data_IF_051064851388
#
_entry.id   IF_051064851388
#
_cell.length_a   1.000
_cell.length_b   1.000
_cell.length_c   1.000
_cell.angle_alpha   90.00
_cell.angle_beta   90.00
_cell.angle_gamma   90.00
#
_symmetry.space_group_name_H-M   'P 1'
#
loop_
_entity.id
_entity.type
_entity.pdbx_description
1 polymer ?
#
# COMPACT_ATOMS: atom_id res chain seq x y z
N UNK A 1 -0.20 1.86 27.39
CA UNK A 1 0.43 2.00 26.13
C UNK A 1 0.83 0.49 25.85
N UNK A 2 0.15 -0.05 25.01
CA UNK A 2 1.04 -1.17 24.52
C UNK A 2 2.25 -1.18 23.48
N UNK A 3 3.53 -1.87 24.25
CA UNK A 3 5.01 -1.81 23.95
C UNK A 3 5.19 -2.40 23.02
N UNK A 4 5.70 -2.07 21.42
CA UNK A 4 6.30 -3.58 20.54
C UNK A 4 7.67 -2.51 20.61
N UNK A 5 8.42 -3.58 20.55
CA UNK A 5 9.94 -3.38 20.51
C UNK A 5 10.32 -4.58 19.56
N UNK A 6 11.64 -3.71 18.56
CA UNK A 6 11.34 -3.95 17.37
C UNK A 6 12.91 -4.50 17.59
N UNK A 7 13.75 -5.69 16.92
CA UNK A 7 15.03 -5.45 17.06
C UNK A 7 15.51 -5.91 15.54
N UNK A 8 16.74 -5.26 14.84
CA UNK A 8 17.04 -6.52 13.94
C UNK A 8 18.57 -7.11 14.77
N UNK A 9 18.73 -8.36 14.32
CA UNK A 9 19.88 -9.20 14.76
C UNK A 9 20.55 -9.42 13.73
N UNK A 10 21.95 -9.09 13.60
CA UNK A 10 22.89 -9.61 12.51
C UNK A 10 23.82 -10.78 13.46
N UNK A 11 24.96 -11.17 12.83
CA UNK A 11 25.40 -12.36 13.45
C UNK A 11 25.90 -12.18 14.43
N UNK A 12 26.77 -11.04 14.27
CA UNK A 12 27.70 -10.40 14.84
C UNK A 12 27.15 -8.92 15.95
N UNK A 13 26.13 -8.39 16.25
CA UNK A 13 25.22 -7.48 16.86
C UNK A 13 23.68 -7.62 16.69
N UNK A 14 23.25 -7.15 18.04
CA UNK A 14 21.73 -6.85 18.02
C UNK A 14 21.28 -5.84 18.13
N UNK A 15 20.46 -4.87 17.10
CA UNK A 15 20.33 -3.71 17.59
C UNK A 15 18.89 -3.15 17.46
N UNK A 16 18.61 -2.78 18.33
CA UNK A 16 17.08 -2.48 19.36
C UNK A 16 17.01 -1.24 18.12
N UNK A 17 15.44 -1.07 17.60
CA UNK A 17 15.25 -0.07 16.82
C UNK A 17 14.19 0.76 18.13
N UNK A 18 14.97 1.71 18.52
CA UNK A 18 14.09 3.09 19.11
C UNK A 18 13.38 3.73 18.20
N UNK A 19 12.52 4.74 19.11
CA UNK A 19 11.65 5.88 18.15
C UNK A 19 12.06 6.32 16.63
N UNK A 20 10.85 5.50 15.45
CA UNK A 20 11.42 5.42 14.37
C UNK A 20 11.39 7.24 13.76
N UNK A 21 12.82 7.86 13.20
CA UNK A 21 12.43 9.13 12.56
C UNK A 21 11.75 9.03 11.29
N UNK A 22 10.15 9.41 10.97
CA UNK A 22 9.30 9.36 10.15
C UNK A 22 9.88 9.98 8.77
N UNK A 23 10.95 10.44 8.81
CA UNK A 23 11.81 11.27 7.61
C UNK A 23 12.74 9.74 6.92
N UNK A 24 13.29 9.18 7.94
CA UNK A 24 13.95 8.22 7.14
C UNK A 24 14.00 6.63 8.00
N UNK A 25 12.70 6.30 6.95
CA UNK A 25 12.56 5.00 7.22
C UNK A 25 13.82 3.90 7.27
N UNK A 26 13.81 2.94 8.05
CA UNK A 26 14.95 1.94 8.26
C UNK A 26 14.26 0.66 6.93
N UNK A 27 15.37 0.22 6.70
CA UNK A 27 14.94 -1.17 6.02
C UNK A 27 14.24 -2.52 7.11
N UNK A 28 13.57 -3.39 6.73
CA UNK A 28 12.82 -3.83 7.49
C UNK A 28 13.89 -5.05 8.14
N UNK A 29 14.18 -5.52 6.75
CA UNK A 29 15.59 -6.53 6.95
C UNK A 29 16.61 -5.97 6.79
N UNK A 30 17.83 -6.33 7.78
CA UNK A 30 19.46 -6.04 7.35
C UNK A 30 19.58 -6.51 6.61
N UNK A 31 20.37 -6.10 5.08
CA UNK A 31 20.43 -6.59 4.07
C UNK A 31 22.03 -7.17 4.30
N UNK A 32 21.89 -8.61 4.63
CA UNK A 32 22.44 -9.47 4.26
C UNK A 32 22.14 -10.39 3.24
N UNK A 33 23.27 -11.34 2.41
CA UNK A 33 23.46 -12.45 1.34
C UNK A 33 21.69 -13.46 1.47
N UNK A 34 21.38 -13.58 2.87
CA UNK A 34 21.23 -14.35 3.94
C UNK A 34 19.60 -14.44 4.64
N UNK A 35 18.85 -15.39 4.83
CA UNK A 35 18.00 -14.80 5.75
C UNK A 35 17.59 -14.29 6.64
N UNK A 36 16.40 -13.28 6.51
CA UNK A 36 16.73 -11.99 7.86
C UNK A 36 15.58 -12.78 8.69
N UNK A 37 15.65 -12.40 10.10
CA UNK A 37 14.71 -12.23 10.91
C UNK A 37 14.64 -11.23 11.77
N UNK A 38 13.34 -10.74 12.24
CA UNK A 38 12.64 -9.87 12.65
C UNK A 38 11.69 -10.54 14.22
N UNK A 39 12.56 -10.03 14.94
CA UNK A 39 11.94 -10.19 16.49
C UNK A 39 10.85 -8.93 16.81
N UNK A 40 9.58 -9.62 17.24
CA UNK A 40 8.77 -8.31 17.82
C UNK A 40 8.30 -8.80 19.27
N UNK A 41 8.79 -8.07 20.29
CA UNK A 41 8.49 -8.21 21.56
C UNK A 41 7.26 -7.18 22.12
N UNK A 42 6.04 -8.36 22.57
CA UNK A 42 4.87 -7.11 22.87
C UNK A 42 4.80 -7.88 24.17
N UNK A 43 4.58 -6.27 24.78
CA UNK A 43 4.12 -6.39 26.00
C UNK A 43 2.85 -6.42 26.23
N UNK A 44 2.16 -7.05 27.70
CA UNK A 44 0.45 -6.39 28.37
C UNK A 44 -0.07 -7.53 27.30
N UNK A 45 0.47 -9.11 27.17
CA UNK A 45 -0.08 -9.72 26.00
C UNK A 45 -0.72 -10.89 26.84
N UNK A 46 -0.69 -11.41 28.13
CA UNK A 46 -1.03 -12.36 29.05
C UNK A 46 -2.64 -12.60 28.40
N UNK A 47 -3.18 -13.82 28.45
CA UNK A 47 -4.81 -14.17 27.32
C UNK A 47 -5.23 -14.21 26.72
N UNK A 48 -4.23 -13.21 25.57
CA UNK A 48 -4.86 -12.73 24.28
C UNK A 48 -4.17 -14.33 23.53
N UNK A 49 -5.12 -14.60 22.56
CA UNK A 49 -4.92 -15.94 21.97
C UNK A 49 -4.88 -15.35 20.16
N UNK A 50 -5.16 -13.99 20.19
CA UNK A 50 -5.31 -13.23 18.65
C UNK A 50 -3.96 -12.19 18.68
N UNK A 51 -3.14 -11.96 17.75
CA UNK A 51 -2.34 -10.95 17.60
C UNK A 51 -2.61 -9.99 16.39
N UNK A 52 -2.90 -8.79 16.82
CA UNK A 52 -2.95 -7.83 15.41
C UNK A 52 -1.75 -6.95 15.38
N UNK A 53 -1.23 -7.19 14.22
CA UNK A 53 0.15 -5.99 14.36
C UNK A 53 -0.10 -5.26 12.55
N UNK A 54 -0.27 -3.97 12.61
CA UNK A 54 -0.59 -2.73 11.52
C UNK A 54 0.87 -2.48 11.15
N UNK A 55 1.21 -2.93 10.15
CA UNK A 55 2.80 -2.48 9.62
C UNK A 55 2.27 -0.85 8.70
N UNK A 56 3.07 0.11 9.22
CA UNK A 56 3.57 1.42 8.33
C UNK A 56 4.82 1.15 7.54
N UNK A 57 4.11 0.92 6.14
CA UNK A 57 5.43 0.59 5.41
C UNK A 57 6.25 2.07 4.38
N UNK A 58 7.25 2.26 4.28
CA UNK A 58 7.13 2.93 3.17
C UNK A 58 6.79 2.94 1.41
N UNK A 59 6.18 3.68 0.94
CA UNK A 59 5.62 3.24 -0.10
C UNK A 59 6.71 2.82 -1.40
N UNK A 60 6.33 1.30 -1.84
CA UNK A 60 7.23 1.13 -2.97
C UNK A 60 7.05 0.92 -4.03
N UNK A 61 7.69 2.47 -4.77
CA UNK A 61 7.17 3.37 -5.90
C UNK A 61 7.89 2.19 -7.29
N UNK A 62 7.85 0.62 -7.18
CA UNK A 62 8.45 -0.22 -7.99
C UNK A 62 7.95 -1.59 -8.23
N UNK A 63 7.60 -2.23 -8.98
CA UNK A 63 6.73 -3.69 -9.51
C UNK A 63 7.97 -4.95 -9.16
N UNK A 64 7.40 -5.70 -8.21
CA UNK A 64 8.27 -6.73 -8.12
C UNK A 64 7.63 -7.95 -8.95
N UNK A 65 8.27 -8.63 -9.96
CA UNK A 65 7.90 -9.78 -10.12
C UNK A 65 7.67 -10.82 -9.49
N UNK A 66 6.16 -11.85 -9.89
CA UNK A 66 6.22 -12.17 -8.77
C UNK A 66 6.64 -13.69 -8.52
N UNK A 67 7.77 -13.41 -9.14
CA UNK A 67 9.06 -14.93 -8.76
C UNK A 67 10.23 -14.62 -7.51
N UNK A 68 9.85 -12.64 -7.63
CA UNK A 68 11.04 -12.35 -6.79
C UNK A 68 10.73 -11.66 -5.55
N UNK A 69 9.10 -12.46 -5.14
CA UNK A 69 8.33 -11.72 -3.83
C UNK A 69 8.78 -12.41 -2.49
N UNK A 70 9.22 -11.91 -1.71
CA UNK A 70 9.57 -12.65 -0.27
C UNK A 70 9.11 -13.64 0.12
N UNK A 71 9.94 -14.32 1.11
CA UNK A 71 9.18 -15.45 1.42
C UNK A 71 9.14 -15.45 3.23
N UNK A 72 8.09 -15.03 4.05
CA UNK A 72 7.76 -14.58 5.40
C UNK A 72 7.35 -15.56 6.46
N UNK A 73 7.96 -16.38 6.68
CA UNK A 73 7.60 -17.40 7.83
C UNK A 73 7.28 -16.93 9.36
N UNK A 74 6.11 -17.32 9.39
CA UNK A 74 5.42 -16.43 11.28
C UNK A 74 5.72 -17.64 12.15
N UNK A 75 6.73 -17.36 13.67
CA UNK A 75 6.91 -18.23 14.81
C UNK A 75 6.48 -17.63 15.72
N UNK A 76 6.73 -18.09 17.18
CA UNK A 76 6.54 -17.54 18.32
C UNK A 76 7.11 -18.57 19.29
N UNK A 77 7.72 -18.06 20.35
CA UNK A 77 8.48 -18.30 21.39
C UNK A 77 6.79 -18.58 22.23
N UNK A 78 6.97 -20.20 22.97
CA UNK A 78 6.36 -20.53 23.98
C UNK A 78 6.90 -21.03 25.33
N UNK A 79 8.22 -19.96 25.10
CA UNK A 79 8.99 -20.33 26.91
C UNK A 79 9.73 -20.98 26.55
N UNK A 80 10.08 -22.44 25.38
CA UNK A 80 11.59 -23.04 25.42
C UNK A 80 11.73 -23.22 24.10
N UNK A 81 10.94 -23.10 23.01
CA UNK A 81 11.01 -23.20 21.87
C UNK A 81 10.80 -22.33 20.93
N UNK A 82 11.16 -21.97 19.88
CA UNK A 82 10.30 -21.32 18.78
C UNK A 82 9.41 -22.44 17.90
N UNK A 83 8.39 -21.65 17.94
CA UNK A 83 6.93 -23.05 17.00
C UNK A 83 6.80 -22.09 15.88
N UNK A 84 6.28 -22.98 15.09
CA UNK A 84 5.87 -22.17 13.79
C UNK A 84 4.48 -22.10 13.27
N UNK A 85 3.92 -20.88 13.03
CA UNK A 85 2.42 -20.57 13.11
C UNK A 85 2.01 -20.95 11.59
N UNK A 86 1.64 -22.44 11.43
CA UNK A 86 0.16 -22.93 11.03
C UNK A 86 0.00 -22.11 9.66
N UNK A 87 -0.08 -22.03 8.27
CA UNK A 87 -0.92 -21.02 7.32
C UNK A 87 -2.41 -21.16 7.71
N UNK A 88 -3.09 -21.51 8.58
CA UNK A 88 -4.66 -21.62 9.00
C UNK A 88 -4.40 -20.19 9.96
N UNK A 89 -3.66 -20.62 10.85
CA UNK A 89 -3.90 -19.98 11.80
C UNK A 89 -3.40 -18.28 11.32
N UNK A 90 -2.78 -18.18 9.99
CA UNK A 90 -2.41 -16.53 9.83
C UNK A 90 -4.35 -16.02 9.17
N UNK A 91 -4.63 -15.55 10.05
CA UNK A 91 -5.74 -15.28 9.79
C UNK A 91 -6.12 -14.19 8.53
N UNK A 92 -5.05 -13.28 8.17
CA UNK A 92 -4.81 -12.32 7.60
C UNK A 92 -4.00 -11.65 7.19
N UNK A 93 -2.92 -11.42 5.95
CA UNK A 93 -1.83 -11.19 5.63
C UNK A 93 -2.17 -10.00 4.55
N UNK A 94 -2.58 -8.77 4.62
CA UNK A 94 -2.53 -7.68 4.17
C UNK A 94 -1.75 -6.63 3.52
N UNK A 95 -0.10 -7.26 4.18
CA UNK A 95 1.01 -6.24 4.20
C UNK A 95 1.72 -6.96 2.83
N UNK A 96 0.88 -8.44 1.87
CA UNK A 96 2.17 -9.15 0.74
C UNK A 96 3.09 -9.93 1.33
N UNK A 97 3.05 -10.45 2.12
CA UNK A 97 4.91 -10.92 2.91
C UNK A 97 5.91 -9.69 3.23
N UNK A 98 5.12 -8.50 3.95
CA UNK A 98 5.71 -7.48 4.37
C UNK A 98 6.61 -6.60 3.33
N UNK A 99 5.51 -6.29 1.99
CA UNK A 99 6.39 -5.18 0.74
C UNK A 99 5.41 -4.30 1.77
N UNK A 100 4.10 -4.22 1.69
CA UNK A 100 3.25 -2.72 2.38
C UNK A 100 2.28 -2.77 3.45
N UNK A 101 2.32 -1.79 3.18
CA UNK A 101 1.07 -0.83 5.11
C UNK A 101 0.33 -2.00 4.74
N UNK A 102 0.40 -2.61 6.15
CA UNK A 102 -0.72 -3.89 5.73
C UNK A 102 -1.11 -3.82 7.16
N UNK A 103 -2.28 -5.01 7.55
CA UNK A 103 -2.40 -5.84 8.45
C UNK A 103 -1.84 -6.97 8.67
N UNK A 104 -0.99 -8.05 9.56
CA UNK A 104 -0.77 -8.99 9.92
C UNK A 104 -1.83 -9.54 10.77
N UNK A 105 -2.75 -10.58 11.07
CA UNK A 105 -3.72 -10.99 12.23
C UNK A 105 -3.32 -12.42 12.35
N UNK A 106 -2.74 -12.77 13.67
CA UNK A 106 -2.38 -14.07 13.73
C UNK A 106 -3.26 -14.71 14.88
N UNK A 107 -3.86 -15.86 14.91
CA UNK A 107 -4.05 -16.51 15.79
C UNK A 107 -3.39 -17.73 17.12
N UNK A 108 -3.10 -17.81 17.85
CA UNK A 108 -2.19 -18.27 18.74
C UNK A 108 -3.15 -20.09 18.89
N UNK A 109 -2.41 -21.09 18.97
CA UNK A 109 -2.67 -22.17 19.96
C UNK A 109 -3.10 -22.35 21.03
N UNK A 110 -3.02 -21.47 21.61
CA UNK A 110 -3.13 -21.15 22.98
C UNK A 110 -3.48 -19.70 23.29
N UNK A 111 -4.32 -19.06 24.07
CA UNK A 111 -3.79 -18.14 24.94
C UNK A 111 -2.34 -17.91 25.42
N UNK A 112 -2.24 -16.59 25.77
CA UNK A 112 -0.49 -16.41 25.79
C UNK A 112 -0.49 -16.81 27.41
N UNK A 113 0.10 -17.63 28.25
CA UNK A 113 0.56 -17.64 29.55
C UNK A 113 1.57 -16.94 29.66
N UNK A 114 2.13 -16.90 31.17
CA UNK A 114 2.95 -16.20 31.91
C UNK A 114 4.58 -16.97 31.22
N UNK A 115 4.15 -18.53 31.12
CA UNK A 115 5.53 -19.16 31.01
C UNK A 115 5.54 -18.71 29.37
N UNK A 116 5.22 -18.31 28.85
CA UNK A 116 5.72 -18.02 27.32
C UNK A 116 6.50 -16.54 27.13
N UNK A 117 6.36 -15.52 28.51
CA UNK A 117 6.89 -14.59 28.56
C UNK A 117 8.69 -14.55 28.45
N UNK A 118 9.03 -13.68 28.30
CA UNK A 118 10.58 -13.32 28.33
C UNK A 118 10.92 -12.83 30.58
N UNK A 119 11.97 -13.03 30.78
CA UNK A 119 12.06 -12.09 31.51
C UNK A 119 11.97 -10.24 32.64
N UNK A 120 11.90 -9.91 31.25
CA UNK A 120 11.01 -8.66 31.01
C UNK A 120 9.47 -8.58 30.94
N UNK A 121 8.79 -9.20 30.58
CA UNK A 121 7.44 -9.68 30.61
C UNK A 121 6.67 -9.85 29.11
N UNK A 122 7.74 -9.75 28.52
CA UNK A 122 7.00 -9.58 27.20
C UNK A 122 7.10 -11.26 26.23
N UNK A 123 5.90 -11.02 25.15
CA UNK A 123 5.82 -12.28 24.31
C UNK A 123 6.40 -11.84 23.07
N UNK A 124 7.08 -12.89 22.60
CA UNK A 124 8.06 -12.67 21.29
C UNK A 124 7.85 -13.18 19.83
N UNK A 125 7.43 -12.31 19.47
CA UNK A 125 6.69 -13.10 17.83
C UNK A 125 7.99 -12.75 16.70
N UNK A 126 8.10 -13.66 15.74
CA UNK A 126 9.44 -13.81 14.73
C UNK A 126 8.79 -13.66 13.01
N UNK A 127 9.67 -12.83 12.57
CA UNK A 127 8.83 -13.19 10.75
C UNK A 127 10.67 -13.48 10.37
N UNK A 128 10.51 -14.64 10.22
CA UNK A 128 11.37 -14.95 9.13
C UNK A 128 11.48 -15.11 7.87
N UNK A 129 11.98 -14.30 7.19
CA UNK A 129 11.81 -13.70 5.50
C UNK A 129 13.40 -14.64 5.06
N UNK A 130 13.09 -15.91 3.73
CA UNK A 130 14.20 -16.82 4.02
C UNK A 130 14.55 -16.33 1.89
N UNK A 131 13.60 -15.64 1.46
CA UNK A 131 14.03 -15.27 -0.15
C UNK A 131 13.78 -13.86 -0.64
N UNK A 132 14.61 -13.09 -1.16
CA UNK A 132 14.42 -11.75 -1.78
C UNK A 132 14.14 -10.88 -0.57
N UNK A 133 15.28 -11.36 0.39
CA UNK A 133 15.38 -10.32 1.38
C UNK A 133 15.23 -8.48 0.96
N UNK A 134 15.93 -8.28 -0.05
CA UNK A 134 15.88 -6.92 -0.98
C UNK A 134 15.36 -6.51 -1.23
N UNK A 135 13.80 -7.09 -1.00
CA UNK A 135 13.06 -6.74 -2.08
C UNK A 135 11.76 -6.15 -1.21
N UNK A 136 12.30 -6.55 0.52
CA UNK A 136 11.45 -6.06 1.43
C UNK A 136 11.20 -4.88 1.56
N UNK A 137 10.57 -4.47 1.97
CA UNK A 137 10.25 -2.62 2.03
C UNK A 137 10.80 -1.96 3.09
N UNK A 138 11.01 -0.94 3.20
CA UNK A 138 11.47 -0.20 4.46
C UNK A 138 10.29 0.12 5.23
N UNK A 139 10.50 -0.27 7.05
CA UNK A 139 9.04 0.11 8.16
C UNK A 139 9.42 1.22 8.53
N UNK A 140 8.59 1.94 8.74
CA UNK A 140 8.24 3.22 9.32
C UNK A 140 7.90 3.08 10.86
N UNK A 141 6.92 1.83 11.16
CA UNK A 141 6.28 1.60 12.42
C UNK A 141 6.17 0.30 12.41
N UNK A 142 5.41 -0.07 13.69
CA UNK A 142 4.52 -1.83 13.63
C UNK A 142 3.30 -0.71 14.52
N UNK A 143 2.47 -1.19 14.84
CA UNK A 143 1.05 -1.13 15.24
C UNK A 143 0.27 -1.86 16.37
N UNK A 144 0.21 -2.11 17.53
CA UNK A 144 -0.72 -3.09 17.98
C UNK A 144 -1.90 -3.00 17.93
N UNK A 145 -3.22 -4.05 17.96
CA UNK A 145 -4.14 -4.24 17.86
C UNK A 145 -4.94 -3.01 16.88
N UNK A 146 -4.68 -3.07 15.54
CA UNK A 146 -5.38 -1.90 14.91
C UNK A 146 -6.63 -2.37 14.67
N UNK A 147 -7.64 -1.49 14.26
CA UNK A 147 -8.96 -1.71 13.95
C UNK A 147 -9.15 -0.70 12.64
N UNK A 148 -9.92 -1.80 11.27
CA UNK A 148 -10.69 -0.59 10.17
C UNK A 148 -11.62 -0.52 10.79
N UNK A 149 -11.79 1.41 10.36
CA UNK A 149 -12.90 1.79 10.62
C UNK A 149 -13.24 2.13 9.36
N UNK A 150 -15.09 2.36 8.99
CA UNK A 150 -15.11 3.02 7.83
C UNK A 150 -15.93 4.32 8.46
N UNK A 151 -15.72 6.04 7.39
CA UNK A 151 -16.44 7.25 7.50
C UNK A 151 -18.08 6.77 6.99
N UNK A 152 -18.56 7.21 8.12
CA UNK A 152 -20.13 6.75 8.01
C UNK A 152 -20.63 8.77 8.15
N UNK A 153 -20.85 9.24 7.29
CA UNK A 153 -21.02 10.97 6.60
C UNK A 153 -22.83 10.81 6.70
N UNK A 154 -23.12 11.70 8.00
CA UNK A 154 -24.42 11.78 7.53
C UNK A 154 -24.99 12.78 6.02
N UNK A 155 -26.27 12.42 5.72
CA UNK A 155 -26.69 13.20 4.18
C UNK A 155 -26.38 15.12 4.90
N UNK A 156 -26.75 15.32 5.94
CA UNK A 156 -26.32 17.09 5.88
C UNK A 156 -25.03 17.30 5.77
N UNK A 157 -24.12 16.46 6.34
CA UNK A 157 -22.53 16.53 6.17
C UNK A 157 -21.82 16.62 4.96
N UNK A 158 -22.63 16.21 4.19
CA UNK A 158 -21.81 15.72 2.18
C UNK A 158 -20.93 16.86 1.96
N UNK A 159 -20.99 17.66 2.12
CA UNK A 159 -20.36 19.30 1.78
C UNK A 159 -19.77 19.49 2.29
N UNK A 160 -19.15 18.91 3.68
CA UNK A 160 -17.73 19.07 4.71
C UNK A 160 -16.72 17.93 4.37
N UNK A 161 -17.10 17.38 3.03
CA UNK A 161 -15.84 16.69 2.71
C UNK A 161 -14.37 17.22 2.23
N UNK A 162 -14.40 17.60 3.11
CA UNK A 162 -13.08 18.37 2.39
C UNK A 162 -11.70 17.92 2.25
N UNK A 163 -10.63 18.18 1.37
CA UNK A 163 -9.42 17.39 1.42
C UNK A 163 -8.63 17.55 3.01
N UNK A 164 -9.29 18.08 4.14
CA UNK A 164 -8.68 18.27 5.25
C UNK A 164 -8.72 16.59 5.73
N UNK A 165 -9.89 15.79 5.76
CA UNK A 165 -10.05 14.91 6.55
C UNK A 165 -9.36 13.64 5.54
N UNK A 166 -8.45 13.66 4.67
CA UNK A 166 -7.83 13.11 3.89
C UNK A 166 -6.40 13.02 4.40
N UNK A 167 -6.35 14.40 5.24
CA UNK A 167 -4.41 14.90 5.74
C UNK A 167 -4.75 14.00 7.57
N UNK A 168 -6.18 13.95 8.24
CA UNK A 168 -5.88 14.05 9.21
C UNK A 168 -5.02 12.75 9.56
N UNK A 169 -4.25 12.86 10.61
CA UNK A 169 -3.82 11.34 11.52
C UNK A 169 -3.80 12.09 13.33
N UNK A 170 -3.82 11.71 14.30
CA UNK A 170 -3.75 11.80 15.84
C UNK A 170 -4.69 11.09 16.58
N UNK A 171 -5.00 12.00 17.50
CA UNK A 171 -6.33 11.11 18.50
C UNK A 171 -7.56 11.61 18.16
N UNK A 172 -8.40 10.52 18.07
CA UNK A 172 -9.45 10.45 17.62
C UNK A 172 -10.72 10.27 18.97
N UNK A 173 -11.68 10.75 19.51
CA UNK A 173 -12.46 11.04 20.75
C UNK A 173 -13.45 9.32 20.39
N UNK A 174 -13.81 8.96 21.20
CA UNK A 174 -15.31 8.48 21.23
C UNK A 174 -16.09 8.98 21.62
N UNK A 175 -17.25 9.09 20.71
CA UNK A 175 -18.71 9.27 21.31
C UNK A 175 -19.40 8.86 22.36
N UNK A 176 -19.57 7.31 23.09
CA UNK A 176 -19.12 6.36 23.98
C UNK A 176 -18.41 6.40 24.21
N UNK A 177 -17.85 6.13 25.45
CA UNK A 177 -16.96 5.59 26.38
C UNK A 177 -17.18 4.34 26.38
N UNK A 178 -16.06 3.21 26.26
CA UNK A 178 -15.63 2.08 26.33
C UNK A 178 -14.91 1.61 27.14
N UNK A 179 -15.79 0.72 27.93
CA UNK A 179 -14.69 0.00 29.65
C UNK A 179 -13.41 -0.89 28.65
N UNK A 180 -12.47 -0.61 29.35
CA UNK A 180 -11.43 -0.86 28.81
C UNK A 180 -10.63 -0.23 27.39
N UNK A 181 -10.85 0.75 27.28
CA UNK A 181 -10.08 1.20 26.05
C UNK A 181 -10.30 2.63 26.82
N UNK A 182 -8.85 3.51 26.54
CA UNK A 182 -8.38 4.66 26.93
C UNK A 182 -7.83 5.33 25.70
N UNK A 183 -7.61 5.30 24.73
CA UNK A 183 -7.56 6.29 23.62
C UNK A 183 -7.49 5.57 22.28
N UNK A 184 -7.79 6.23 21.31
CA UNK A 184 -7.70 5.68 19.55
C UNK A 184 -6.87 6.73 18.93
N UNK A 185 -5.99 5.94 17.99
CA UNK A 185 -5.47 7.26 17.15
C UNK A 185 -5.50 6.38 15.82
N UNK A 186 -5.73 7.87 14.99
CA UNK A 186 -5.99 7.16 13.52
C UNK A 186 -4.41 7.47 12.90
N UNK A 187 -4.11 6.43 12.76
CA UNK A 187 -2.77 6.18 12.48
C UNK A 187 -2.42 6.72 11.13
N UNK A 188 -3.15 6.56 10.05
CA UNK A 188 -2.99 6.38 8.03
C UNK A 188 -3.84 7.56 7.79
N UNK A 189 -4.04 8.61 7.34
CA UNK A 189 -4.79 9.52 6.63
C UNK A 189 -5.67 8.59 6.32
N UNK A 190 -7.34 8.95 6.03
CA UNK A 190 -8.55 8.05 5.52
C UNK A 190 -8.12 8.41 4.05
N UNK A 191 -8.60 7.11 3.35
CA UNK A 191 -8.46 7.11 1.78
C UNK A 191 -9.81 6.61 0.99
N UNK A 192 -10.19 6.59 -0.27
CA UNK A 192 -11.08 6.56 -1.09
C UNK A 192 -12.29 7.68 -0.85
N UNK A 193 -12.27 8.40 0.20
CA UNK A 193 -13.66 8.92 -0.36
C UNK A 193 -13.10 9.69 -1.50
N UNK A 194 -15.01 10.06 -1.95
CA UNK A 194 -15.37 10.85 -2.93
C UNK A 194 -16.01 11.59 -3.18
N UNK A 195 -16.21 12.87 -3.50
CA UNK A 195 -17.39 13.94 -3.53
C UNK A 195 -18.49 12.98 -4.66
N UNK A 196 -19.79 13.92 -3.99
CA UNK A 196 -20.68 13.42 -4.90
C UNK A 196 -20.35 13.63 -6.31
N UNK A 197 -20.94 13.31 -7.08
CA UNK A 197 -21.01 12.72 -8.49
C UNK A 197 -22.16 13.99 -9.10
N UNK A 198 -21.69 14.44 -10.02
CA UNK A 198 -22.55 15.74 -10.58
C UNK A 198 -23.62 14.65 -11.19
N UNK A 199 -24.76 15.21 -12.02
CA UNK A 199 -25.58 14.22 -12.77
C UNK A 199 -25.14 13.97 -13.64
N UNK A 200 -24.53 14.79 -14.56
CA UNK A 200 -23.88 14.54 -15.58
C UNK A 200 -23.05 13.00 -15.29
N UNK A 201 -21.88 12.94 -14.61
CA UNK A 201 -21.13 12.37 -13.93
C UNK A 201 -21.53 10.91 -14.07
N UNK A 202 -22.58 10.99 -13.42
CA UNK A 202 -23.99 9.71 -13.20
C UNK A 202 -24.37 9.37 -14.38
N UNK A 203 -24.58 10.26 -15.10
CA UNK A 203 -24.84 9.44 -16.09
C UNK A 203 -24.20 8.78 -17.03
N UNK A 204 -23.29 9.65 -17.11
CA UNK A 204 -21.86 8.69 -17.84
C UNK A 204 -21.69 7.44 -17.81
N UNK A 205 -21.53 7.52 -16.13
CA UNK A 205 -21.09 6.15 -15.16
C UNK A 205 -21.95 4.94 -14.93
N UNK A 206 -23.54 5.56 -15.17
CA UNK A 206 -24.73 4.30 -15.37
C UNK A 206 -24.59 3.80 -17.21
N UNK A 207 -24.30 4.90 -17.85
CA UNK A 207 -23.94 4.04 -19.12
C UNK A 207 -22.64 2.80 -19.64
N UNK A 208 -21.78 3.22 -18.58
CA UNK A 208 -20.81 2.47 -18.90
C UNK A 208 -21.04 1.09 -18.21
N UNK A 209 -21.52 1.46 -16.64
CA UNK A 209 -21.75 0.17 -16.29
C UNK A 209 -23.23 -0.52 -16.95
N UNK A 210 -23.84 -0.43 -17.68
CA UNK A 210 -24.95 -0.65 -18.17
C UNK A 210 -24.47 -1.39 -19.47
N UNK A 211 -23.03 -1.12 -20.27
CA UNK A 211 -22.01 -1.50 -21.45
C UNK A 211 -21.39 -2.84 -20.93
N UNK A 212 -20.85 -2.78 -19.64
CA UNK A 212 -19.60 -3.65 -19.77
C UNK A 212 -20.55 -4.47 -18.63
N UNK A 213 -21.58 -4.33 -18.02
CA UNK A 213 -22.39 -5.01 -17.10
C UNK A 213 -21.52 -5.60 -15.97
N UNK A 214 -20.47 -5.02 -15.49
CA UNK A 214 -19.85 -5.42 -14.30
C UNK A 214 -18.21 -6.12 -14.53
N UNK A 215 -18.27 -6.69 -15.70
CA UNK A 215 -17.43 -8.14 -16.10
C UNK A 215 -16.54 -7.30 -17.35
N UNK A 216 -15.06 -7.59 -17.31
CA UNK A 216 -13.91 -7.21 -18.31
C UNK A 216 -14.09 -7.85 -19.27
N UNK A 217 -14.62 -7.47 -20.37
CA UNK A 217 -14.30 -8.56 -21.86
C UNK A 217 -13.77 -7.57 -22.83
N UNK A 218 -13.91 -6.16 -23.06
CA UNK A 218 -13.42 -5.77 -24.10
C UNK A 218 -12.22 -4.76 -23.34
N UNK A 219 -10.95 -4.33 -23.69
CA UNK A 219 -10.10 -3.28 -23.45
C UNK A 219 -10.03 -2.27 -22.78
N UNK A 220 -11.13 -1.75 -23.27
CA UNK A 220 -12.27 -0.79 -22.88
C UNK A 220 -12.60 -0.86 -21.80
N UNK A 221 -14.19 -2.21 -21.13
CA UNK A 221 -14.03 -2.51 -20.20
C UNK A 221 -13.64 -2.51 -19.06
N UNK A 222 -11.94 -3.36 -19.01
CA UNK A 222 -11.12 -2.96 -17.55
C UNK A 222 -10.53 -1.77 -17.61
N UNK A 223 -10.28 -0.80 -18.65
CA UNK A 223 -10.18 0.82 -18.55
C UNK A 223 -11.01 1.31 -17.12
N UNK A 224 -11.99 0.91 -17.95
CA UNK A 224 -13.16 2.33 -17.51
C UNK A 224 -14.35 1.51 -15.52
N UNK A 225 -13.78 0.18 -15.82
CA UNK A 225 -13.98 -0.40 -14.11
C UNK A 225 -12.67 -0.43 -13.36
N UNK A 226 -11.62 -0.61 -14.11
CA UNK A 226 -10.44 0.36 -13.54
C UNK A 226 -10.29 1.84 -12.83
N UNK A 227 -10.78 2.72 -13.59
CA UNK A 227 -10.69 4.40 -12.96
C UNK A 227 -11.74 4.18 -12.48
N UNK A 228 -13.60 3.92 -12.78
CA UNK A 228 -14.62 3.84 -11.51
C UNK A 228 -14.23 2.85 -10.15
N UNK A 229 -13.18 2.37 -9.74
CA UNK A 229 -12.98 1.52 -9.09
C UNK A 229 -12.23 2.01 -7.94
N UNK A 230 -10.78 3.01 -8.36
CA UNK A 230 -10.04 3.27 -7.99
C UNK A 230 -9.56 4.60 -8.42
N UNK A 231 -9.68 5.39 -7.37
CA UNK A 231 -9.74 7.14 -7.64
C UNK A 231 -8.33 7.39 -7.43
N UNK A 232 -7.55 6.83 -6.68
CA UNK A 232 -6.30 6.99 -6.88
C UNK A 232 -5.64 6.36 -8.33
N UNK A 233 -5.81 6.05 -9.30
CA UNK A 233 -5.39 5.87 -10.56
C UNK A 233 -5.97 7.39 -11.40
N UNK A 234 -4.73 7.55 -12.34
CA UNK A 234 -5.29 8.80 -13.17
C UNK A 234 -5.20 8.33 -14.77
N UNK A 235 -4.70 7.21 -15.10
CA UNK A 235 -5.06 7.16 -15.85
C UNK A 235 -4.74 5.54 -16.46
N UNK A 236 -5.21 4.71 -17.18
CA UNK A 236 -5.28 3.09 -17.34
C UNK A 236 -4.85 2.53 -18.93
N UNK A 237 -4.67 1.81 -19.28
CA UNK A 237 -3.90 1.79 -20.57
C UNK A 237 -4.21 -0.17 -20.48
N UNK A 238 -5.00 -0.66 -21.34
CA UNK A 238 -4.95 -2.00 -21.56
C UNK A 238 -4.31 -2.97 -22.73
N UNK A 239 -3.48 -3.65 -22.24
CA UNK A 239 -2.61 -4.13 -23.23
C UNK A 239 -3.09 -5.53 -23.32
N UNK A 240 -4.39 -6.47 -24.39
CA UNK A 240 -4.50 -7.38 -24.32
C UNK A 240 -3.51 -8.62 -25.19
N UNK A 241 -3.23 -9.16 -24.07
CA UNK A 241 -2.25 -10.80 -25.15
C UNK A 241 -0.91 -10.55 -25.03
N UNK A 242 -0.66 -9.38 -24.55
CA UNK A 242 0.93 -8.66 -23.80
C UNK A 242 1.30 -9.02 -22.50
N UNK A 243 2.48 -9.75 -22.18
CA UNK A 243 2.69 -9.74 -20.56
C UNK A 243 3.29 -8.35 -19.88
N UNK A 244 3.70 -8.61 -19.13
CA UNK A 244 5.05 -7.49 -18.16
C UNK A 244 6.33 -7.44 -19.30
N UNK A 245 6.77 -7.89 -19.75
CA UNK A 245 7.96 -7.87 -20.58
C UNK A 245 7.79 -7.94 -21.93
N UNK A 246 6.39 -6.88 -22.13
CA UNK A 246 6.24 -6.97 -23.62
C UNK A 246 6.21 -7.93 -24.91
N UNK A 247 5.76 -9.25 -24.19
CA UNK A 247 6.06 -10.20 -25.10
C UNK A 247 4.33 -10.88 -25.48
N UNK A 248 4.14 -11.22 -26.75
CA UNK A 248 2.81 -11.88 -26.91
C UNK A 248 2.93 -13.53 -26.21
N UNK A 249 1.80 -13.09 -25.72
CA UNK A 249 1.64 -14.20 -24.40
C UNK A 249 0.37 -14.21 -23.94
N UNK A 250 -0.77 -15.32 -24.91
CA UNK A 250 -1.95 -15.32 -24.69
C UNK A 250 -2.15 -16.63 -23.83
N UNK A 251 -3.33 -16.64 -22.60
CA UNK A 251 -4.66 -15.72 -21.99
C UNK A 251 -4.27 -14.71 -21.33
N UNK A 252 -3.24 -13.59 -21.70
CA UNK A 252 -3.23 -12.42 -20.29
C UNK A 252 -3.81 -11.11 -20.79
N UNK A 253 -3.92 -10.53 -19.93
CA UNK A 253 -4.12 -9.28 -20.36
C UNK A 253 -3.00 -8.21 -19.57
N UNK A 254 -2.61 -6.96 -19.60
CA UNK A 254 -1.40 -6.22 -19.28
C UNK A 254 -2.49 -4.73 -18.98
N UNK A 255 -2.37 -4.42 -17.72
CA UNK A 255 -2.76 -2.75 -17.25
C UNK A 255 -2.00 -2.29 -16.94
N UNK A 256 -1.53 -0.94 -17.76
CA UNK A 256 -0.54 -0.23 -17.79
C UNK A 256 -1.16 0.74 -16.32
N UNK A 257 -0.60 1.42 -15.10
CA UNK A 257 -1.53 1.99 -14.54
C UNK A 257 -0.66 3.23 -14.57
N UNK A 258 -1.06 4.08 -14.27
CA UNK A 258 -0.52 5.66 -13.76
C UNK A 258 -1.18 5.89 -12.59
N UNK A 259 -0.70 6.35 -11.45
CA UNK A 259 -1.41 6.66 -10.03
C UNK A 259 -1.46 7.79 -10.37
N UNK A 260 -2.49 8.81 -9.57
CA UNK A 260 -2.39 10.18 -9.57
C UNK A 260 -1.09 10.69 -8.82
N UNK A 261 -0.78 11.90 -8.96
CA UNK A 261 0.57 12.50 -8.46
C UNK A 261 0.26 14.13 -8.32
N UNK A 262 0.58 14.22 -6.77
CA UNK A 262 0.31 15.72 -6.53
C UNK A 262 0.79 16.71 -6.63
N UNK A 263 2.71 16.05 -6.83
CA UNK A 263 3.32 16.82 -7.41
C UNK A 263 4.03 16.48 -8.58
N UNK A 264 3.81 17.62 -9.53
CA UNK A 264 3.77 17.26 -11.10
C UNK A 264 5.57 16.68 -11.39
N UNK A 265 6.23 16.97 -10.96
CA UNK A 265 7.91 17.26 -10.83
C UNK A 265 8.08 15.48 -10.78
N UNK A 266 7.76 14.91 -9.95
CA UNK A 266 8.10 13.43 -9.77
C UNK A 266 6.94 12.81 -11.04
N UNK A 267 7.86 11.79 -11.62
CA UNK A 267 7.01 10.52 -12.56
C UNK A 267 6.18 9.91 -11.44
N UNK A 268 4.66 10.00 -11.99
CA UNK A 268 3.76 9.18 -11.38
C UNK A 268 3.77 7.98 -11.52
N UNK A 269 4.67 7.23 -10.54
CA UNK A 269 4.96 5.77 -10.12
C UNK A 269 3.67 5.08 -9.79
N UNK A 270 3.18 4.05 -9.77
CA UNK A 270 2.50 3.51 -9.37
C UNK A 270 2.74 2.45 -7.95
N UNK A 271 2.43 2.49 -6.66
CA UNK A 271 2.80 1.77 -5.13
C UNK A 271 2.50 0.68 -5.59
N UNK A 272 3.29 -0.79 -5.61
CA UNK A 272 2.99 -1.94 -5.57
C UNK A 272 1.51 -2.69 -4.96
N UNK A 273 1.24 -1.79 -3.79
CA UNK A 273 -0.43 -2.46 -3.12
C UNK A 273 -0.87 -1.75 -4.07
N UNK A 274 -1.24 -0.91 -4.91
CA UNK A 274 -2.49 -0.45 -5.64
C UNK A 274 -1.97 -1.37 -7.07
N UNK A 275 -1.04 -1.11 -7.33
CA UNK A 275 -1.19 -2.55 -8.83
C UNK A 275 -1.89 -4.32 -7.82
N UNK A 276 -1.07 -4.87 -6.94
CA UNK A 276 -1.93 -5.57 -6.60
C UNK A 276 -3.27 -5.91 -6.50
N UNK A 277 -4.54 -4.09 -5.44
CA UNK A 277 -5.48 -4.42 -5.75
C UNK A 277 -6.34 -4.23 -6.97
N UNK A 278 -5.96 -3.96 -8.06
CA UNK A 278 -6.31 -3.91 -9.01
C UNK A 278 -6.14 -4.79 -10.11
N UNK A 279 -5.47 -6.01 -9.73
CA UNK A 279 -5.31 -7.26 -10.12
C UNK A 279 -5.72 -8.16 -9.73
N UNK A 280 -6.47 -8.05 -8.45
CA UNK A 280 -7.51 -8.78 -7.47
C UNK A 280 -8.71 -8.71 -7.76
N UNK A 281 -9.08 -7.25 -7.98
CA UNK A 281 -10.52 -6.43 -8.13
C UNK A 281 -11.18 -6.97 -9.91
N UNK A 282 -10.04 -6.81 -10.59
CA UNK A 282 -10.09 -6.85 -12.08
C UNK A 282 -10.28 -8.62 -12.47
N UNK A 283 -9.38 -9.09 -11.60
CA UNK A 283 -9.50 -10.99 -11.92
C UNK A 283 -10.92 -11.24 -11.53
N UNK A 284 -11.32 -10.73 -10.72
CA UNK A 284 -12.76 -11.55 -9.84
C UNK A 284 -13.74 -10.89 -11.17
N UNK A 285 -13.77 -9.95 -11.77
CA UNK A 285 -14.54 -9.22 -12.85
C UNK A 285 -13.81 -10.01 -14.31
N UNK A 286 -13.17 -10.69 -14.38
CA UNK A 286 -12.72 -11.47 -15.74
C UNK A 286 -13.06 -12.50 -15.83
N UNK A 287 -13.13 -13.31 -16.72
CA UNK A 287 -12.52 -15.09 -17.37
C UNK A 287 -11.63 -15.39 -16.76
N UNK A 288 -11.85 -16.69 -15.80
CA UNK A 288 -10.97 -17.40 -14.71
C UNK A 288 -9.72 -17.78 -15.53
N UNK A 289 -10.11 -18.00 -17.17
CA UNK A 289 -8.95 -18.30 -17.85
C UNK A 289 -7.82 -17.30 -18.62
N UNK A 290 -8.25 -16.08 -18.04
CA UNK A 290 -7.44 -15.00 -18.28
C UNK A 290 -6.58 -14.58 -17.05
N UNK A 291 -5.04 -13.98 -17.00
CA UNK A 291 -4.49 -13.87 -16.28
C UNK A 291 -4.35 -12.18 -16.32
N UNK A 292 -4.79 -11.72 -15.49
CA UNK A 292 -4.53 -9.94 -15.37
C UNK A 292 -3.27 -9.60 -14.49
N UNK A 293 -1.94 -8.90 -15.20
CA UNK A 293 -0.97 -8.28 -14.55
C UNK A 293 -1.48 -6.62 -14.38
N UNK A 294 -1.03 -6.11 -13.55
CA UNK A 294 -0.84 -4.53 -13.42
C UNK A 294 0.71 -4.03 -13.60
N UNK A 295 0.58 -3.77 -14.36
CA UNK A 295 2.38 -2.64 -13.92
C UNK A 295 2.38 -0.99 -14.08
N UNK A 296 3.34 -0.28 -13.85
CA UNK A 296 3.71 0.76 -13.67
C UNK A 296 3.97 1.29 -15.15
N UNK A 297 3.88 2.18 -15.77
CA UNK A 297 4.31 3.45 -17.32
C UNK A 297 5.88 2.99 -17.13
N UNK A 298 6.73 2.46 -18.26
CA UNK A 298 8.02 3.07 -17.98
C UNK A 298 7.94 4.51 -19.07
N UNK A 299 8.87 4.87 -18.68
CA UNK A 299 8.91 6.45 -19.13
C UNK A 299 10.15 6.97 -20.15
N UNK A 300 9.78 7.69 -21.19
CA UNK A 300 10.85 8.04 -21.80
C UNK A 300 11.16 9.28 -22.12
N UNK A 301 12.50 9.90 -21.91
CA UNK A 301 13.37 11.28 -21.85
C UNK A 301 12.94 11.97 -23.08
N UNK A 302 12.13 13.00 -22.96
CA UNK A 302 11.47 13.82 -24.87
C UNK A 302 12.26 14.93 -24.17
N UNK A 303 13.23 15.42 -25.07
CA UNK A 303 14.53 16.35 -24.88
C UNK A 303 13.07 17.62 -26.44
N UNK A 304 12.56 18.48 -26.04
CA UNK A 304 12.51 19.53 -26.66
C UNK A 304 13.24 20.70 -27.19
N UNK A 305 13.72 20.99 -28.10
CA UNK A 305 13.97 22.66 -28.64
C UNK A 305 13.77 22.98 -29.76
N UNK A 306 13.54 24.55 -28.85
CA UNK A 306 12.53 25.35 -30.08
C UNK A 306 13.37 26.68 -30.15
N UNK A 307 13.18 27.28 -30.99
CA UNK A 307 13.48 28.58 -30.91
C UNK A 307 13.18 30.14 -30.85
N UNK A 308 13.21 30.55 -29.97
CA UNK A 308 11.93 31.54 -29.50
C UNK A 308 12.41 33.06 -30.39
N UNK A 309 11.60 33.82 -31.34
CA UNK A 309 11.55 35.02 -32.14
C UNK A 309 10.73 35.91 -31.25
N UNK A 310 10.97 36.78 -29.99
CA UNK A 310 10.19 37.44 -29.23
C UNK A 310 10.47 39.08 -29.92
N UNK A 311 9.35 39.63 -30.09
CA UNK A 311 8.62 40.63 -29.81
C UNK A 311 9.15 42.07 -29.26
N UNK A 312 10.16 42.85 -29.76
CA UNK A 312 10.40 43.91 -28.73
C UNK A 312 9.37 44.49 -28.21
N UNK A 313 9.92 44.43 -26.50
CA UNK A 313 8.82 45.42 -25.39
C UNK A 313 8.47 44.54 -24.73
N UNK A 314 8.73 43.02 -24.95
CA UNK A 314 8.69 41.91 -23.77
C UNK A 314 9.47 41.49 -23.25
N UNK A 315 9.62 40.86 -22.12
CA UNK A 315 10.50 40.70 -21.38
C UNK A 315 10.41 38.94 -21.04
N UNK A 316 11.77 38.74 -21.66
CA UNK A 316 12.13 37.64 -22.55
C UNK A 316 12.33 36.72 -21.69
N UNK A 317 12.55 36.63 -20.40
CA UNK A 317 12.55 36.13 -19.05
C UNK A 317 11.15 35.40 -18.35
N UNK A 318 10.63 35.96 -19.09
CA UNK A 318 8.68 36.05 -18.27
C UNK A 318 8.13 34.94 -19.64
N UNK A 319 8.59 35.34 -20.89
CA UNK A 319 8.21 34.09 -22.22
C UNK A 319 8.68 33.23 -22.04
N UNK A 320 9.91 33.18 -22.09
CA UNK A 320 10.52 31.52 -21.95
C UNK A 320 9.96 31.01 -20.56
N UNK A 321 9.78 31.23 -19.54
CA UNK A 321 8.93 30.28 -18.16
C UNK A 321 7.48 30.11 -18.99
N UNK A 322 6.86 31.02 -19.41
CA UNK A 322 5.76 30.68 -19.92
C UNK A 322 5.61 29.55 -20.71
N UNK A 323 6.37 29.77 -21.44
CA UNK A 323 6.33 28.44 -22.85
C UNK A 323 7.39 27.37 -22.28
N UNK A 324 8.50 27.26 -21.47
CA UNK A 324 8.21 26.19 -20.78
C UNK A 324 7.41 25.31 -19.75
N UNK A 325 7.03 26.19 -19.39
CA UNK A 325 5.42 26.04 -18.78
C UNK A 325 3.99 25.28 -19.35
N UNK A 326 4.48 25.83 -20.80
CA UNK A 326 3.32 25.17 -21.52
C UNK A 326 3.84 23.62 -22.21
N UNK A 327 5.09 23.86 -22.49
CA UNK A 327 5.32 22.72 -23.03
C UNK A 327 5.53 21.40 -22.54
N UNK A 328 5.72 22.00 -21.35
CA UNK A 328 6.03 20.56 -20.02
C UNK A 328 4.31 20.21 -19.56
N UNK A 329 3.56 21.25 -19.50
CA UNK A 329 1.95 20.39 -19.56
C UNK A 329 1.66 20.25 -20.98
N UNK A 330 1.83 20.55 -21.34
CA UNK A 330 1.37 19.29 -23.16
C UNK A 330 2.29 18.07 -22.96
N UNK A 331 3.41 17.80 -22.70
CA UNK A 331 4.57 16.81 -22.56
C UNK A 331 4.07 16.07 -21.64
N UNK A 332 3.89 16.61 -20.52
CA UNK A 332 3.38 16.03 -19.04
C UNK A 332 2.77 14.78 -19.20
N UNK A 333 2.71 13.52 -18.52
CA UNK A 333 1.79 12.64 -18.35
C UNK A 333 0.52 13.02 -17.55
#
# INVERSE_FOLDING_TARGET
RDRCRIYHIHPLRQKELHEIDLRHPFPMVGVPTEDGIILFGIGNSIGNDQIRLFFEMAALKREIEKEYLPCVQWSFFNGKQWEFIKPGNLLSDTTGNLLNTGLVDILLPSPISEEMLDINGDFWLSAKVSCHTQNCSSIRNVYLNPVKARLEIPEEMEALISEELESFTGLVSFEKSMPGLTDIYQIIPAKGGRLPETPEDMRLQITQEMSHRNRAVLPRDYEQITLAQFPEVEKVLCLPGIDSKAQNRSPIVTLVVMQKEKDKKILPLCEHRLLMRIEDYIGDKTSPFITVDAITPVYEEVTVCCNLRIKPGYPVGDILRQTEARINNCIAP
#
